data_IF_873666482129
#
_entry.id   IF_873666482129
#
_cell.length_a   1.000
_cell.length_b   1.000
_cell.length_c   1.000
_cell.angle_alpha   90.00
_cell.angle_beta   90.00
_cell.angle_gamma   90.00
#
_symmetry.space_group_name_H-M   'P 1'
#
loop_
_entity.id
_entity.type
_entity.pdbx_description
1 polymer ?
#
# COMPACT_ATOMS: atom_id res chain seq x y z
N UNK A 1 1.33 8.36 -17.70
CA UNK A 1 1.22 9.16 -16.89
C UNK A 1 1.68 11.07 -17.07
N UNK A 2 2.88 10.70 -18.21
CA UNK A 2 3.11 11.84 -18.83
C UNK A 2 2.20 13.24 -19.26
N UNK A 3 1.19 12.60 -20.41
CA UNK A 3 0.17 13.03 -20.97
C UNK A 3 -1.28 14.28 -20.43
N UNK A 4 -1.42 13.64 -18.91
CA UNK A 4 -2.46 14.47 -18.36
C UNK A 4 -2.06 15.63 -17.33
N UNK A 5 -0.97 15.93 -17.01
CA UNK A 5 -0.09 17.33 -16.47
C UNK A 5 -0.29 18.73 -17.64
N UNK A 6 0.14 18.14 -18.83
CA UNK A 6 0.21 19.34 -19.72
C UNK A 6 -0.74 20.56 -19.78
N UNK A 7 -1.61 20.37 -19.08
CA UNK A 7 -2.68 21.72 -18.66
C UNK A 7 -2.28 23.14 -18.34
N UNK A 8 -1.93 23.70 -19.03
CA UNK A 8 -1.99 25.25 -18.87
C UNK A 8 -0.56 25.59 -18.02
N UNK A 9 0.72 25.63 -18.06
CA UNK A 9 1.55 26.88 -17.55
C UNK A 9 1.66 27.93 -18.25
N UNK A 10 1.13 28.74 -18.29
CA UNK A 10 0.90 30.04 -18.82
C UNK A 10 2.56 30.77 -17.77
N UNK A 11 3.29 31.21 -18.81
CA UNK A 11 4.39 32.07 -18.44
C UNK A 11 4.48 32.80 -18.87
N UNK A 12 4.34 34.27 -17.92
CA UNK A 12 4.46 35.28 -17.64
C UNK A 12 5.33 36.21 -18.33
N UNK A 13 5.63 36.44 -19.15
CA UNK A 13 7.45 37.47 -19.66
C UNK A 13 7.21 38.62 -19.18
N UNK A 14 8.31 38.74 -18.30
CA UNK A 14 8.33 40.29 -18.05
C UNK A 14 9.38 40.55 -18.48
N UNK A 15 9.21 41.66 -19.47
CA UNK A 15 9.52 42.91 -19.85
C UNK A 15 8.87 44.06 -19.58
N UNK A 16 9.39 44.79 -18.86
CA UNK A 16 8.33 46.34 -19.11
C UNK A 16 9.33 46.93 -17.99
N UNK A 17 9.76 47.95 -18.83
CA UNK A 17 10.59 49.17 -17.50
C UNK A 17 10.42 50.12 -16.69
N UNK A 18 10.93 50.51 -16.05
CA UNK A 18 10.73 51.42 -14.42
C UNK A 18 10.50 52.62 -15.21
N UNK A 19 8.99 53.19 -14.97
CA UNK A 19 8.88 54.76 -14.66
C UNK A 19 8.24 55.04 -13.17
N UNK A 20 9.28 55.72 -12.65
CA UNK A 20 8.47 55.93 -10.93
C UNK A 20 7.35 57.32 -11.10
N UNK A 21 6.81 57.31 -10.51
CA UNK A 21 6.03 58.24 -9.71
C UNK A 21 5.09 58.10 -8.95
N UNK A 22 5.33 58.96 -7.73
CA UNK A 22 4.46 58.79 -6.30
C UNK A 22 3.28 58.17 -6.77
N UNK A 23 2.95 57.29 -5.58
CA UNK A 23 2.05 57.35 -4.14
C UNK A 23 1.93 56.25 -3.17
N UNK A 24 2.30 56.76 -2.35
CA UNK A 24 2.01 55.79 -0.75
C UNK A 24 0.82 55.37 -0.43
N UNK A 25 0.24 54.57 -0.41
CA UNK A 25 -1.39 53.99 0.31
C UNK A 25 -1.28 53.05 -0.50
N UNK A 26 -1.10 51.37 0.04
CA UNK A 26 -2.05 50.45 0.10
C UNK A 26 -0.80 49.22 0.00
N UNK A 27 -0.01 48.91 1.20
CA UNK A 27 1.13 48.08 1.14
C UNK A 27 0.66 46.94 2.39
N UNK A 28 -0.25 46.75 2.39
CA UNK A 28 -0.85 45.80 3.04
C UNK A 28 -1.71 44.15 2.37
N UNK A 29 -1.73 44.57 1.23
CA UNK A 29 -2.63 43.07 0.40
C UNK A 29 -1.46 43.21 -0.52
N UNK A 30 -0.38 42.99 -0.75
CA UNK A 30 0.90 42.73 -1.79
C UNK A 30 1.74 41.84 -0.98
N UNK A 31 1.96 41.40 0.15
CA UNK A 31 2.79 40.68 0.85
C UNK A 31 2.44 39.19 1.11
N UNK A 32 0.96 38.31 0.62
CA UNK A 32 0.47 37.50 0.71
C UNK A 32 0.33 36.86 -0.24
N UNK A 33 1.18 36.94 -1.33
CA UNK A 33 1.50 36.22 -2.49
C UNK A 33 2.93 35.75 -2.51
N UNK A 34 3.61 35.52 -1.37
CA UNK A 34 5.14 34.75 -1.34
C UNK A 34 4.92 33.14 -1.75
N UNK A 35 4.92 32.83 -3.36
CA UNK A 35 4.93 31.87 -4.39
C UNK A 35 5.02 30.81 -3.01
N UNK A 36 4.75 30.20 -3.36
CA UNK A 36 4.66 28.59 -1.84
C UNK A 36 5.67 28.23 -2.63
N UNK A 37 6.98 28.41 -2.48
CA UNK A 37 7.98 27.46 -3.21
C UNK A 37 7.88 26.16 -2.92
N UNK A 38 7.88 24.92 -4.25
CA UNK A 38 7.57 24.06 -4.28
C UNK A 38 8.22 23.21 -3.41
N UNK A 39 7.68 22.53 -2.58
CA UNK A 39 8.21 21.48 -1.48
C UNK A 39 8.26 20.32 -1.99
N UNK A 40 8.90 19.28 -2.83
CA UNK A 40 9.06 17.95 -3.22
C UNK A 40 8.45 17.07 -2.15
N UNK A 41 9.12 17.26 -0.63
CA UNK A 41 8.56 16.59 0.43
C UNK A 41 7.40 16.36 0.68
N UNK A 42 6.58 17.62 0.44
CA UNK A 42 5.68 17.85 1.14
C UNK A 42 4.94 16.89 0.44
N UNK A 43 4.85 17.05 -1.26
CA UNK A 43 3.92 16.57 -1.83
C UNK A 43 4.34 15.17 -1.99
N UNK A 44 5.29 14.32 -1.87
CA UNK A 44 5.88 12.84 -1.91
C UNK A 44 5.13 12.50 -0.65
N UNK A 45 5.12 12.68 0.44
CA UNK A 45 4.55 12.33 1.98
C UNK A 45 3.11 12.64 1.47
N UNK A 46 2.07 13.50 0.88
CA UNK A 46 1.12 13.62 1.03
C UNK A 46 0.79 12.84 -0.23
N UNK A 47 0.99 12.23 -1.24
CA UNK A 47 0.81 11.57 -2.29
C UNK A 47 0.63 9.87 -1.77
N UNK A 48 1.99 9.89 -0.80
CA UNK A 48 1.88 8.81 0.24
C UNK A 48 0.92 7.84 1.33
N UNK A 49 1.21 9.26 1.85
CA UNK A 49 0.02 9.38 3.06
C UNK A 49 -1.25 8.70 2.64
N UNK A 50 -2.38 7.95 3.88
CA UNK A 50 -3.56 7.22 3.35
C UNK A 50 -4.18 8.95 3.75
N UNK A 51 -5.52 9.13 3.17
CA UNK A 51 -6.15 10.45 3.18
C UNK A 51 -7.82 9.70 2.45
N UNK A 52 -8.84 10.99 3.49
CA UNK A 52 -10.31 10.36 3.77
C UNK A 52 -10.49 11.13 2.50
N UNK A 53 -10.13 11.51 1.17
CA UNK A 53 -10.39 11.55 0.26
C UNK A 53 -9.53 11.01 -1.37
N UNK A 54 -10.18 10.95 -2.16
CA UNK A 54 -9.41 10.04 -3.49
C UNK A 54 -9.44 11.35 -4.52
N UNK A 55 -7.48 11.85 -4.40
CA UNK A 55 -7.43 13.19 -5.30
C UNK A 55 -7.42 12.46 -6.70
N UNK A 56 -8.03 12.61 -7.89
CA UNK A 56 -7.81 12.48 -9.27
C UNK A 56 -6.94 13.30 -10.07
N UNK A 57 -6.93 14.53 -9.68
CA UNK A 57 -6.26 15.62 -10.46
C UNK A 57 -7.09 16.92 -10.02
N UNK A 58 -6.11 17.59 -10.51
CA UNK A 58 -6.16 19.09 -9.99
C UNK A 58 -5.13 19.53 -9.18
N UNK A 59 -4.78 21.55 -9.07
CA UNK A 59 -3.61 21.77 -8.04
C UNK A 59 -4.64 21.62 -6.92
N UNK A 60 -3.54 21.90 -5.68
CA UNK A 60 -4.28 22.41 -4.48
C UNK A 60 -5.47 23.30 -4.18
N UNK A 61 -5.66 24.32 -5.05
CA UNK A 61 -6.77 25.45 -4.80
C UNK A 61 -7.77 24.83 -5.65
N UNK A 62 -7.94 23.78 -6.93
CA UNK A 62 -9.30 23.14 -6.88
C UNK A 62 -8.74 21.84 -7.82
N UNK A 63 -8.73 21.03 -6.34
CA UNK A 63 -8.64 19.84 -6.66
C UNK A 63 -9.75 19.02 -6.74
N UNK A 64 -10.19 17.96 -8.11
CA UNK A 64 -10.97 16.65 -8.42
C UNK A 64 -10.67 15.91 -7.62
N UNK A 65 -11.53 15.82 -6.62
CA UNK A 65 -11.56 14.30 -5.20
C UNK A 65 -12.50 13.68 -5.26
N UNK A 66 -12.69 11.99 -5.52
CA UNK A 66 -13.64 11.59 -4.70
C UNK A 66 -14.07 11.54 -3.30
N UNK A 67 -15.11 12.42 -2.51
CA UNK A 67 -15.03 12.36 -1.37
C UNK A 67 -16.20 11.20 -0.56
N UNK A 68 -14.99 10.54 0.57
CA UNK A 68 -15.18 9.18 1.01
C UNK A 68 -15.87 9.52 2.43
N UNK A 69 -16.70 8.41 3.00
CA UNK A 69 -17.56 8.56 3.70
C UNK A 69 -16.44 8.77 5.23
N UNK A 70 -16.68 9.56 5.98
CA UNK A 70 -16.18 9.66 7.38
C UNK A 70 -16.80 9.15 8.20
N UNK A 71 -16.76 8.16 9.37
CA UNK A 71 -17.33 7.52 10.81
C UNK A 71 -16.19 8.13 11.52
N UNK A 72 -17.18 8.35 12.63
CA UNK A 72 -16.56 8.88 13.84
C UNK A 72 -16.83 8.47 14.93
N UNK A 73 -16.30 7.94 15.77
CA UNK A 73 -17.13 7.80 17.43
C UNK A 73 -16.28 8.55 18.28
N UNK A 74 -16.87 9.20 18.85
CA UNK A 74 -16.79 10.57 20.01
C UNK A 74 -17.46 9.87 21.38
N UNK A 75 -16.85 9.98 22.21
CA UNK A 75 -17.39 8.99 23.44
C UNK A 75 -18.44 9.66 24.28
N UNK A 76 -18.84 11.33 24.36
CA UNK A 76 -19.79 11.66 24.67
C UNK A 76 -20.57 11.79 23.86
N UNK A 77 -20.62 12.19 22.20
CA UNK A 77 -21.51 12.52 20.90
C UNK A 77 -22.18 11.56 20.56
N UNK A 78 -21.22 10.16 20.26
CA UNK A 78 -21.88 9.34 20.36
C UNK A 78 -21.43 8.55 18.73
N UNK A 79 -21.64 8.21 17.76
CA UNK A 79 -21.27 7.85 16.04
C UNK A 79 -22.06 9.42 15.11
N UNK A 80 -20.69 10.12 14.41
CA UNK A 80 -20.98 10.87 13.56
C UNK A 80 -20.42 10.05 12.21
N UNK A 81 -21.64 10.50 11.22
CA UNK A 81 -21.55 9.94 9.34
C UNK A 81 -21.96 10.88 8.93
N UNK A 82 -20.70 11.09 7.92
CA UNK A 82 -20.82 12.25 7.15
C UNK A 82 -19.62 12.33 5.83
N UNK A 83 -19.83 12.82 4.73
CA UNK A 83 -18.65 12.95 3.71
C UNK A 83 -17.77 13.70 4.06
N UNK A 84 -16.02 13.36 3.45
CA UNK A 84 -15.12 14.49 3.59
C UNK A 84 -15.31 15.46 2.63
N UNK A 85 -15.92 15.51 2.02
CA UNK A 85 -16.70 17.27 1.09
C UNK A 85 -16.83 18.04 2.09
N UNK A 86 -17.29 18.37 3.94
CA UNK A 86 -17.07 18.97 4.19
C UNK A 86 -16.08 19.75 4.99
N UNK A 87 -15.33 18.82 5.10
CA UNK A 87 -14.42 19.64 5.39
C UNK A 87 -12.98 20.59 4.80
N UNK A 88 -13.55 20.58 3.10
CA UNK A 88 -13.19 21.43 2.02
C UNK A 88 -11.52 21.18 2.45
N UNK A 89 -11.53 20.58 2.13
CA UNK A 89 -9.76 19.77 2.00
C UNK A 89 -8.74 20.30 3.29
N UNK A 90 -9.91 20.47 4.32
CA UNK A 90 -9.05 20.85 6.11
C UNK A 90 -9.24 22.35 5.87
N UNK A 91 -10.17 23.24 5.18
CA UNK A 91 -10.13 24.65 5.45
C UNK A 91 -11.45 24.50 6.51
N UNK A 92 -12.04 23.64 6.52
CA UNK A 92 -13.25 23.87 6.98
C UNK A 92 -13.43 23.04 7.83
N UNK A 93 -14.00 23.51 9.32
CA UNK A 93 -14.53 22.14 10.62
C UNK A 93 -15.76 21.68 10.72
N UNK A 94 -16.90 20.27 10.51
CA UNK A 94 -17.46 20.14 10.40
C UNK A 94 -18.38 19.10 11.93
N UNK A 95 -19.17 19.89 12.39
CA UNK A 95 -19.90 19.60 13.66
C UNK A 95 -18.69 19.31 14.52
N UNK A 96 -17.65 20.43 14.70
CA UNK A 96 -16.67 20.03 15.71
C UNK A 96 -15.97 19.55 15.57
N UNK A 97 -15.30 18.89 13.88
CA UNK A 97 -14.48 17.87 13.84
C UNK A 97 -13.27 18.76 12.87
N UNK A 98 -12.52 18.61 13.39
CA UNK A 98 -11.37 19.09 11.90
C UNK A 98 -10.74 17.84 11.01
N UNK A 99 -9.96 18.31 10.28
CA UNK A 99 -9.01 17.67 9.05
C UNK A 99 -8.00 18.27 9.36
N UNK A 100 -7.05 17.92 10.01
CA UNK A 100 -5.18 18.72 10.97
C UNK A 100 -4.19 17.09 10.17
N UNK A 101 -3.72 17.50 9.04
CA UNK A 101 -2.53 16.50 8.76
C UNK A 101 -3.00 15.32 8.80
N UNK A 102 -4.16 15.39 7.71
CA UNK A 102 -4.93 13.80 7.17
C UNK A 102 -5.55 13.32 8.48
N UNK A 103 -5.83 13.67 9.87
CA UNK A 103 -6.10 12.84 10.45
C UNK A 103 -7.64 14.03 11.31
N UNK A 104 -8.53 13.03 11.59
CA UNK A 104 -9.54 14.09 12.10
C UNK A 104 -9.79 14.30 13.36
N UNK A 105 -9.47 15.38 13.76
CA UNK A 105 -9.30 15.92 16.05
C UNK A 105 -11.15 16.16 15.89
N UNK A 106 -10.88 16.51 17.29
CA UNK A 106 -12.31 17.15 17.92
C UNK A 106 -11.44 18.14 18.02
N UNK A 107 -12.49 19.25 18.53
CA UNK A 107 -12.37 20.94 18.53
C UNK A 107 -12.23 20.77 20.57
N UNK A 108 -13.22 19.64 20.70
CA UNK A 108 -12.97 19.23 22.12
C UNK A 108 -12.03 19.14 22.50
N UNK A 109 -11.22 18.55 21.72
CA UNK A 109 -9.27 17.95 22.77
C UNK A 109 -9.90 16.40 23.19
N UNK A 110 -10.86 15.92 22.71
CA UNK A 110 -11.23 14.33 23.07
C UNK A 110 -10.64 13.93 22.45
N UNK A 111 -10.29 12.08 22.72
CA UNK A 111 -10.27 11.34 22.34
C UNK A 111 -11.07 10.77 21.32
N UNK A 112 -11.26 10.80 20.34
CA UNK A 112 -12.15 10.04 19.15
C UNK A 112 -11.33 8.64 18.63
N UNK A 113 -12.40 8.06 17.96
CA UNK A 113 -11.73 7.04 17.40
C UNK A 113 -12.10 7.15 15.75
N UNK A 114 -11.23 7.21 14.96
CA UNK A 114 -11.54 7.09 13.36
C UNK A 114 -11.84 5.64 12.55
N UNK A 115 -13.51 5.23 12.20
CA UNK A 115 -13.44 4.67 11.75
C UNK A 115 -13.92 4.64 10.40
N UNK A 116 -13.81 5.74 9.41
CA UNK A 116 -13.56 5.93 8.62
C UNK A 116 -12.86 5.29 6.95
N UNK A 117 -13.86 5.48 6.08
CA UNK A 117 -13.28 4.65 4.99
C UNK A 117 -12.44 5.85 4.10
N UNK A 118 -10.82 5.37 4.32
CA UNK A 118 -9.92 6.26 3.74
C UNK A 118 -9.56 5.42 2.48
N UNK A 119 -8.83 5.99 1.64
CA UNK A 119 -8.54 5.69 0.40
C UNK A 119 -7.82 4.52 0.32
N UNK A 120 -6.90 3.76 1.21
CA UNK A 120 -6.88 2.41 1.22
C UNK A 120 -7.52 1.81 1.49
N UNK A 121 -8.60 1.83 2.91
CA UNK A 121 -9.79 0.97 3.11
C UNK A 121 -10.83 0.81 1.86
N UNK A 122 -10.68 1.52 0.73
CA UNK A 122 -11.74 1.55 0.01
C UNK A 122 -11.47 0.94 -0.96
N UNK A 123 -9.50 0.73 -1.51
CA UNK A 123 -8.80 0.26 -2.16
C UNK A 123 -8.77 -1.38 -1.81
N UNK A 124 -8.45 -1.60 -1.03
CA UNK A 124 -8.70 -3.15 0.07
C UNK A 124 -10.20 -3.69 -0.48
N UNK A 125 -11.30 -2.76 -0.18
CA UNK A 125 -12.70 -3.56 -0.49
C UNK A 125 -12.53 -3.67 -2.25
N UNK A 126 -12.32 -3.24 -2.93
CA UNK A 126 -12.11 -2.77 -4.75
C UNK A 126 -10.95 -4.39 -4.54
N UNK A 127 -10.29 -4.11 -4.02
CA UNK A 127 -9.49 -5.55 -4.62
C UNK A 127 -10.14 -6.87 -4.17
N UNK A 128 -10.47 -7.20 -3.21
CA UNK A 128 -11.41 -8.11 -2.60
C UNK A 128 -12.58 -8.32 -3.43
N UNK A 129 -13.06 -7.06 -3.71
CA UNK A 129 -14.67 -7.32 -4.54
C UNK A 129 -13.96 -7.73 -5.87
N UNK A 130 -13.04 -7.42 -6.57
CA UNK A 130 -12.43 -7.52 -7.22
C UNK A 130 -11.96 -9.20 -7.39
N UNK A 131 -11.33 -9.99 -6.87
CA UNK A 131 -10.83 -11.00 -6.40
C UNK A 131 -11.95 -12.09 -6.39
N UNK A 132 -13.28 -11.73 -5.46
CA UNK A 132 -14.33 -12.47 -5.30
C UNK A 132 -14.72 -12.74 -6.38
N UNK A 133 -15.01 -11.90 -7.53
CA UNK A 133 -15.56 -11.81 -8.75
C UNK A 133 -15.23 -12.77 -9.97
N UNK A 134 -13.63 -12.24 -9.85
CA UNK A 134 -12.63 -13.25 -10.60
C UNK A 134 -12.52 -14.41 -10.02
N UNK A 135 -12.67 -14.77 -9.02
CA UNK A 135 -12.53 -16.37 -8.41
C UNK A 135 -13.76 -16.95 -8.40
N UNK A 136 -14.97 -16.37 -8.18
CA UNK A 136 -16.05 -17.00 -8.40
C UNK A 136 -16.96 -17.38 -9.80
N UNK A 137 -16.11 -16.29 -10.51
CA UNK A 137 -16.57 -16.75 -11.94
C UNK A 137 -15.95 -17.64 -12.67
N UNK A 138 -14.73 -17.98 -11.88
CA UNK A 138 -13.32 -19.35 -12.46
C UNK A 138 -14.68 -20.37 -12.08
N UNK A 139 -14.87 -20.35 -10.46
CA UNK A 139 -15.29 -21.40 -9.98
C UNK A 139 -16.64 -21.92 -10.80
N UNK A 140 -17.68 -21.33 -10.86
CA UNK A 140 -18.64 -21.27 -11.97
C UNK A 140 -18.58 -21.60 -13.30
N UNK A 141 -17.37 -21.72 -14.03
CA UNK A 141 -16.94 -21.69 -15.31
C UNK A 141 -16.40 -23.26 -14.99
N UNK A 142 -15.67 -23.71 -13.86
CA UNK A 142 -15.29 -25.14 -13.54
C UNK A 142 -16.54 -26.01 -13.24
N UNK A 143 -17.38 -25.51 -12.52
CA UNK A 143 -18.61 -26.56 -12.12
C UNK A 143 -20.08 -26.67 -13.18
N UNK A 144 -20.04 -25.72 -14.32
CA UNK A 144 -20.68 -25.78 -15.52
C UNK A 144 -20.03 -26.77 -16.66
N UNK A 145 -18.72 -26.89 -16.33
CA UNK A 145 -17.74 -27.65 -17.45
C UNK A 145 -17.13 -28.22 -17.49
N UNK A 146 -17.17 -29.45 -16.01
CA UNK A 146 -15.51 -30.00 -15.33
C UNK A 146 -15.14 -30.66 -16.41
N UNK A 147 -15.39 -31.50 -17.76
CA UNK A 147 -14.83 -32.04 -18.65
C UNK A 147 -13.85 -31.21 -19.99
N UNK A 148 -14.36 -30.09 -20.00
CA UNK A 148 -13.40 -29.32 -20.76
C UNK A 148 -12.23 -28.64 -20.31
N UNK A 149 -11.61 -28.39 -21.40
CA UNK A 149 -10.22 -27.23 -20.85
C UNK A 149 -10.63 -26.07 -20.75
N UNK A 150 -9.55 -25.47 -20.06
CA UNK A 150 -9.70 -23.52 -19.31
C UNK A 150 -9.60 -23.26 -20.64
N UNK A 151 -10.78 -21.83 -20.76
CA UNK A 151 -10.48 -21.52 -21.93
C UNK A 151 -11.09 -19.78 -21.39
N UNK A 152 -10.18 -18.60 -22.19
CA UNK A 152 -10.32 -17.50 -21.84
C UNK A 152 -9.68 -16.72 -20.58
N UNK A 153 -10.39 -16.36 -19.59
CA UNK A 153 -10.07 -15.85 -18.34
C UNK A 153 -9.65 -16.79 -17.58
N UNK A 154 -10.25 -17.98 -17.57
CA UNK A 154 -9.52 -19.37 -16.40
C UNK A 154 -8.22 -19.51 -16.76
N UNK A 155 -7.83 -19.84 -18.42
CA UNK A 155 -6.60 -20.25 -18.98
C UNK A 155 -5.54 -18.89 -18.02
N UNK A 156 -5.86 -18.03 -18.22
CA UNK A 156 -4.97 -16.89 -17.63
C UNK A 156 -4.34 -17.10 -15.93
N UNK A 157 -6.12 -17.35 -14.93
CA UNK A 157 -5.72 -17.54 -13.78
C UNK A 157 -5.48 -19.03 -13.70
N UNK A 158 -5.26 -20.26 -13.85
CA UNK A 158 -5.24 -21.45 -13.63
C UNK A 158 -3.79 -21.70 -13.56
N UNK A 159 -2.54 -20.95 -14.61
CA UNK A 159 -1.47 -21.60 -14.11
C UNK A 159 -0.77 -20.75 -12.66
N UNK A 160 -1.04 -19.41 -12.66
CA UNK A 160 -0.97 -18.90 -11.03
C UNK A 160 -1.86 -19.86 -9.95
N UNK A 161 -3.03 -20.22 -9.78
CA UNK A 161 -3.37 -21.10 -8.76
C UNK A 161 -2.37 -22.25 -8.57
N UNK A 162 -2.01 -23.02 -10.22
CA UNK A 162 -1.29 -24.01 -10.26
C UNK A 162 0.55 -23.81 -9.18
N UNK A 163 0.63 -22.58 -9.94
CA UNK A 163 1.93 -22.03 -9.35
C UNK A 163 2.02 -21.95 -7.60
N UNK A 164 1.01 -21.50 -7.22
CA UNK A 164 1.05 -21.70 -5.64
C UNK A 164 0.69 -22.59 -5.44
N UNK A 165 0.01 -23.66 -6.16
CA UNK A 165 -0.10 -25.20 -5.36
C UNK A 165 1.25 -25.73 -5.29
N UNK A 166 1.72 -26.10 -6.58
CA UNK A 166 2.28 -26.62 -7.20
C UNK A 166 4.15 -26.65 -6.03
N UNK A 167 4.97 -25.44 -7.09
CA UNK A 167 5.74 -24.66 -6.65
C UNK A 167 5.91 -23.99 -5.36
N UNK A 168 4.94 -23.63 -4.64
CA UNK A 168 5.09 -22.84 -2.86
C UNK A 168 4.60 -24.08 -2.40
N UNK A 169 3.04 -24.27 -2.32
CA UNK A 169 2.38 -24.76 -1.21
C UNK A 169 3.20 -26.48 -0.65
N UNK A 170 3.19 -26.89 -1.69
CA UNK A 170 3.74 -28.51 -1.68
C UNK A 170 5.17 -28.72 -1.52
N UNK A 171 6.00 -27.45 -2.04
CA UNK A 171 7.60 -27.74 -2.14
C UNK A 171 7.55 -27.16 -0.85
N UNK A 172 6.66 -26.03 0.01
CA UNK A 172 7.17 -25.90 1.35
C UNK A 172 6.34 -26.70 2.30
N UNK A 173 4.76 -27.22 2.01
CA UNK A 173 4.47 -27.87 3.16
C UNK A 173 4.66 -29.72 3.13
N UNK A 174 4.99 -29.56 2.24
CA UNK A 174 4.35 -31.20 1.29
C UNK A 174 3.21 -31.71 0.86
N UNK A 175 2.82 -32.87 0.51
CA UNK A 175 1.70 -33.63 0.11
C UNK A 175 0.87 -33.65 0.69
N UNK A 176 1.44 -33.69 1.93
CA UNK A 176 0.12 -34.51 3.02
C UNK A 176 -0.79 -33.45 3.58
N UNK A 177 0.04 -32.10 3.61
CA UNK A 177 -0.84 -31.22 4.55
C UNK A 177 -1.24 -29.89 3.67
N UNK A 178 -0.54 -29.67 2.32
CA UNK A 178 -0.53 -28.67 1.54
C UNK A 178 -2.32 -28.01 1.41
N UNK A 179 -2.89 -28.74 1.56
CA UNK A 179 -4.56 -28.54 1.10
C UNK A 179 -5.15 -27.74 1.81
N UNK A 180 -4.61 -27.97 3.35
CA UNK A 180 -5.65 -27.30 4.74
C UNK A 180 -4.84 -25.91 4.43
N UNK A 181 -3.88 -25.36 4.29
CA UNK A 181 -3.28 -23.99 3.96
C UNK A 181 -3.17 -23.47 2.69
N UNK A 182 -4.12 -23.75 1.52
CA UNK A 182 -3.92 -23.32 0.22
C UNK A 182 -5.40 -22.58 -0.22
N UNK A 183 -6.18 -22.19 1.02
CA UNK A 183 -6.72 -21.36 0.83
C UNK A 183 -6.66 -20.07 0.96
N UNK A 184 -5.55 -20.36 2.06
CA UNK A 184 -5.14 -19.02 3.05
C UNK A 184 -4.14 -18.39 1.68
N UNK A 185 -3.00 -19.24 1.24
CA UNK A 185 -1.81 -19.05 0.55
C UNK A 185 -2.01 -18.53 -0.43
N UNK A 186 -3.53 -18.96 -0.98
CA UNK A 186 -4.15 -18.53 -2.65
C UNK A 186 -4.35 -16.68 -2.22
N UNK A 187 -5.23 -16.90 -0.66
CA UNK A 187 -5.76 -15.39 -0.62
C UNK A 187 -4.67 -14.35 -0.55
N UNK A 188 -3.49 -14.79 0.33
CA UNK A 188 -2.42 -13.68 0.60
C UNK A 188 -1.76 -13.38 -1.23
N UNK A 189 -1.06 -14.49 -1.55
CA UNK A 189 -1.20 -14.50 -2.99
C UNK A 189 -1.70 -13.14 -3.65
N UNK A 190 -2.39 -13.67 -3.91
CA UNK A 190 -3.36 -12.73 -4.54
C UNK A 190 -3.84 -11.69 -4.49
N UNK A 191 -3.99 -11.36 -3.06
CA UNK A 191 -4.59 -10.56 -2.30
C UNK A 191 -3.27 -9.24 -2.66
N UNK A 192 -2.18 -9.86 -2.38
CA UNK A 192 -0.80 -9.08 -2.41
C UNK A 192 -0.71 -8.82 -3.61
N UNK A 193 -0.92 -9.03 -4.84
CA UNK A 193 -0.32 -9.31 -6.17
C UNK A 193 -1.41 -7.95 -6.81
N UNK A 194 -2.60 -8.20 -6.36
CA UNK A 194 -3.92 -7.48 -7.00
C UNK A 194 -3.80 -6.26 -6.37
N UNK A 195 -3.36 -6.17 -5.21
CA UNK A 195 -2.54 -4.84 -4.40
C UNK A 195 -1.82 -4.13 -4.81
N UNK A 196 -0.67 -4.64 -5.12
CA UNK A 196 0.65 -3.83 -5.79
C UNK A 196 -0.07 -3.58 -7.11
N UNK A 197 -0.71 -4.68 -7.92
CA UNK A 197 -0.77 -4.13 -9.46
C UNK A 197 -2.30 -2.98 -9.39
N UNK A 198 -3.36 -2.49 -8.96
CA UNK A 198 -3.58 -1.43 -7.96
C UNK A 198 -3.07 0.00 -8.29
N UNK A 199 -2.49 -0.47 -7.18
CA UNK A 199 -1.36 0.79 -6.71
C UNK A 199 -0.05 1.54 -8.03
N UNK A 200 -0.03 0.29 -8.66
CA UNK A 200 1.03 0.68 -10.20
C UNK A 200 -0.24 1.85 -11.26
N UNK A 201 -1.60 1.73 -11.09
CA UNK A 201 -2.50 1.99 -11.78
C UNK A 201 -2.61 3.37 -11.28
N UNK A 202 -1.68 4.34 -12.36
CA UNK A 202 -2.47 5.50 -11.49
C UNK A 202 -4.13 6.92 -11.72
N UNK A 203 -4.67 5.85 -12.16
CA UNK A 203 -5.99 6.71 -12.75
C UNK A 203 -7.27 5.36 -11.68
N UNK A 204 -8.09 6.19 -10.78
CA UNK A 204 -9.04 5.59 -10.11
C UNK A 204 -9.67 3.91 -11.09
N UNK A 205 -9.99 3.05 -9.97
CA UNK A 205 -9.45 2.80 -8.98
C UNK A 205 -8.07 2.28 -8.16
N UNK A 206 -6.86 2.39 -9.34
CA UNK A 206 -5.96 2.70 -8.15
C UNK A 206 -5.36 3.47 -7.79
N UNK A 207 -4.07 3.60 -7.85
CA UNK A 207 -3.34 4.75 -7.01
C UNK A 207 -3.33 4.90 -5.63
N UNK A 208 -3.91 3.73 -5.08
CA UNK A 208 -4.09 3.68 -3.69
C UNK A 208 -2.78 2.62 -3.08
N UNK A 209 -1.67 3.08 -2.06
CA UNK A 209 -0.51 2.29 -1.51
C UNK A 209 -1.05 1.48 -0.96
N UNK A 210 -1.66 0.54 -0.80
CA UNK A 210 -2.33 -0.68 0.19
C UNK A 210 -1.36 -0.76 0.95
N UNK A 211 -0.42 -1.80 -0.03
CA UNK A 211 0.66 -2.68 0.57
C UNK A 211 1.93 -1.93 1.48
N UNK A 212 1.97 -0.14 0.99
CA UNK A 212 2.50 0.23 1.52
C UNK A 212 2.43 1.30 2.56
N UNK A 213 0.79 0.88 2.93
CA UNK A 213 0.51 1.30 4.42
C UNK A 213 1.07 0.37 5.34
N UNK A 214 1.86 0.12 6.10
CA UNK A 214 2.30 -0.48 7.32
C UNK A 214 1.35 -1.69 8.21
N UNK A 215 -0.06 -1.02 8.32
CA UNK A 215 -0.91 -1.53 9.09
C UNK A 215 -1.63 -3.07 8.24
N UNK A 216 -1.45 -2.88 6.84
CA UNK A 216 -1.89 -3.91 5.68
C UNK A 216 -0.79 -5.40 5.95
N UNK A 217 0.41 -5.32 5.50
CA UNK A 217 1.94 -6.07 5.92
C UNK A 217 1.87 -6.26 7.69
N UNK A 218 1.69 -5.58 8.35
CA UNK A 218 1.73 -5.95 9.87
C UNK A 218 0.01 -6.75 9.88
N UNK A 219 -1.47 -6.71 9.65
CA UNK A 219 -2.83 -7.74 9.46
C UNK A 219 -2.35 -9.41 9.05
N UNK A 220 -1.65 -9.07 7.40
CA UNK A 220 -1.45 -10.50 6.96
C UNK A 220 0.11 -11.52 7.82
N UNK A 221 0.93 -10.57 8.13
CA UNK A 221 2.02 -11.20 9.29
C UNK A 221 1.59 -11.61 10.42
N UNK A 222 0.46 -11.19 10.84
CA UNK A 222 0.02 -11.42 11.90
C UNK A 222 -1.08 -12.54 11.92
N UNK A 223 -1.98 -12.47 10.79
CA UNK A 223 -2.29 -13.65 10.63
C UNK A 223 -1.76 -14.68 10.22
N UNK A 224 -0.42 -14.66 9.21
CA UNK A 224 0.30 -15.77 9.12
C UNK A 224 0.87 -16.39 10.54
N UNK A 225 1.47 -16.20 11.84
CA UNK A 225 1.57 -16.11 12.70
C UNK A 225 0.89 -16.57 13.52
N UNK A 226 -0.23 -16.31 13.28
CA UNK A 226 -1.88 -16.90 14.47
C UNK A 226 -1.99 -18.43 13.66
N UNK A 227 -2.32 -18.57 12.11
CA UNK A 227 -2.04 -19.79 11.39
C UNK A 227 -0.84 -20.83 11.99
N UNK A 228 0.39 -20.08 12.22
CA UNK A 228 1.55 -20.74 12.43
C UNK A 228 1.39 -21.34 13.95
N UNK A 229 1.31 -20.23 14.46
CA UNK A 229 0.67 -21.05 16.26
C UNK A 229 -0.38 -21.95 16.54
N UNK A 230 -0.93 -21.79 15.58
CA UNK A 230 -2.78 -22.54 15.88
C UNK A 230 -2.42 -24.32 15.02
N UNK A 231 -1.71 -24.19 14.31
CA UNK A 231 -1.04 -25.51 14.23
C UNK A 231 0.01 -26.13 14.28
N UNK A 232 0.84 -25.48 15.04
CA UNK A 232 2.21 -25.99 15.60
C UNK A 232 1.66 -27.10 16.21
N UNK A 233 2.22 -28.66 15.57
CA UNK A 233 2.41 -30.02 16.70
C UNK A 233 2.97 -30.04 17.65
N UNK A 234 3.11 -30.93 18.40
CA UNK A 234 4.28 -30.88 19.40
C UNK A 234 5.51 -31.41 19.50
N UNK A 235 6.01 -31.64 17.96
CA UNK A 235 7.74 -31.74 17.88
C UNK A 235 7.81 -30.33 17.38
N UNK A 236 6.94 -29.33 17.23
CA UNK A 236 7.15 -28.05 16.74
C UNK A 236 7.45 -27.56 18.03
N UNK A 237 6.66 -27.15 19.03
CA UNK A 237 6.59 -26.77 20.14
C UNK A 237 8.16 -27.52 21.25
N UNK A 238 8.38 -28.59 21.28
CA UNK A 238 9.18 -29.54 21.53
C UNK A 238 10.79 -28.98 20.78
N UNK A 239 10.79 -28.82 19.18
CA UNK A 239 11.84 -27.97 18.51
C UNK A 239 12.20 -26.72 19.22
N UNK A 240 11.28 -25.74 19.54
CA UNK A 240 11.69 -24.36 20.19
C UNK A 240 12.01 -24.49 21.28
N UNK A 241 11.45 -25.00 22.39
CA UNK A 241 11.69 -25.23 24.02
C UNK A 241 12.57 -25.88 24.14
N UNK A 242 13.10 -27.03 23.71
CA UNK A 242 14.00 -28.25 24.54
C UNK A 242 14.19 -28.70 23.00
N UNK A 243 15.35 -28.14 22.32
CA UNK A 243 15.86 -28.40 21.12
C UNK A 243 16.65 -29.94 21.07
N UNK A 244 16.43 -31.48 20.42
CA UNK A 244 16.56 -32.42 21.00
C UNK A 244 18.33 -32.15 20.52
N UNK A 245 19.49 -33.17 21.14
CA UNK A 245 20.90 -32.94 20.85
C UNK A 245 21.61 -31.93 21.65
N UNK A 246 20.60 -30.87 22.05
CA UNK A 246 21.86 -30.42 22.90
C UNK A 246 21.61 -30.20 24.15
N UNK A 247 23.28 -29.86 24.75
CA UNK A 247 23.42 -29.68 26.42
C UNK A 247 22.60 -28.58 26.81
N UNK A 248 22.00 -28.86 28.29
CA UNK A 248 20.99 -28.19 29.09
C UNK A 248 21.43 -26.29 29.05
N UNK A 249 22.99 -26.36 28.97
CA UNK A 249 23.43 -25.13 29.32
C UNK A 249 23.32 -24.17 27.93
N UNK A 250 23.60 -24.55 27.11
CA UNK A 250 23.17 -24.21 25.60
C UNK A 250 21.68 -24.17 25.46
N UNK A 251 20.65 -24.83 25.73
CA UNK A 251 19.33 -24.65 25.98
C UNK A 251 18.89 -23.19 26.47
N UNK A 252 19.65 -22.97 27.63
CA UNK A 252 19.27 -21.45 28.10
C UNK A 252 19.26 -20.42 27.46
N UNK A 253 20.45 -20.31 26.34
CA UNK A 253 20.53 -19.29 25.51
C UNK A 253 19.85 -19.62 24.10
N UNK A 254 19.49 -20.81 24.13
CA UNK A 254 19.10 -20.72 22.52
C UNK A 254 17.25 -20.59 22.37
N UNK A 255 16.86 -21.52 23.36
CA UNK A 255 14.96 -20.98 23.71
C UNK A 255 14.69 -19.83 23.53
N UNK A 256 15.18 -18.36 24.52
CA UNK A 256 14.95 -17.52 24.12
C UNK A 256 14.97 -16.89 22.92
N UNK A 257 16.36 -17.37 22.04
CA UNK A 257 16.53 -17.19 20.41
C UNK A 257 15.46 -17.59 19.64
N UNK A 258 15.38 -19.16 20.16
CA UNK A 258 14.24 -19.21 18.96
C UNK A 258 12.57 -18.64 19.28
N UNK A 259 12.18 -18.59 20.91
CA UNK A 259 10.99 -17.73 21.24
C UNK A 259 11.13 -16.38 20.41
N UNK A 260 12.23 -15.57 20.35
CA UNK A 260 12.35 -14.42 19.67
C UNK A 260 12.28 -14.36 17.69
N UNK A 261 12.53 -15.38 17.42
CA UNK A 261 12.38 -16.23 15.89
C UNK A 261 11.54 -16.38 15.56
N UNK A 262 10.20 -16.72 16.32
CA UNK A 262 8.75 -17.41 16.11
C UNK A 262 8.26 -15.51 15.81
N UNK A 263 8.58 -14.27 16.86
CA UNK A 263 8.21 -12.98 16.55
C UNK A 263 8.40 -12.15 15.25
N UNK A 264 10.10 -12.42 15.19
CA UNK A 264 11.10 -12.18 14.21
C UNK A 264 10.67 -12.31 12.45
N UNK A 265 10.11 -13.67 12.74
CA UNK A 265 10.09 -14.04 11.29
C UNK A 265 8.74 -13.08 10.71
N UNK A 266 7.72 -13.50 11.53
CA UNK A 266 6.34 -12.52 10.45
C UNK A 266 6.86 -10.60 10.59
N UNK A 267 7.64 -10.22 11.57
CA UNK A 267 7.78 -8.77 11.54
C UNK A 267 8.88 -8.84 10.38
N UNK A 268 10.05 -9.09 9.67
CA UNK A 268 10.39 -9.64 8.61
C UNK A 268 9.76 -9.57 7.07
N UNK A 269 8.70 -10.07 6.97
CA UNK A 269 7.83 -10.43 6.51
C UNK A 269 6.69 -9.35 5.94
N UNK A 270 6.72 -8.09 7.49
CA UNK A 270 5.75 -7.24 7.11
C UNK A 270 6.99 -6.13 7.11
N UNK A 271 7.91 -5.92 7.60
CA UNK A 271 8.74 -4.92 6.80
C UNK A 271 9.20 -4.91 5.74
N UNK A 272 9.38 -6.15 5.06
CA UNK A 272 9.71 -6.48 3.42
C UNK A 272 8.72 -5.87 2.36
N UNK A 273 6.77 -6.23 2.69
CA UNK A 273 6.31 -5.92 1.73
C UNK A 273 6.18 -4.27 2.15
N UNK A 274 6.30 -3.61 3.20
CA UNK A 274 6.48 -2.18 3.51
C UNK A 274 7.28 -1.55 2.37
N UNK A 275 8.33 -1.78 2.92
CA UNK A 275 9.58 -1.39 2.69
C UNK A 275 9.41 -1.12 1.10
N UNK A 276 9.63 -2.36 0.69
CA UNK A 276 9.60 -1.99 -0.84
C UNK A 276 8.83 -1.94 -1.57
N UNK A 277 7.50 -1.41 -1.34
CA UNK A 277 6.53 -1.26 -2.19
C UNK A 277 6.66 0.55 -1.80
N UNK A 278 6.73 0.84 -0.32
CA UNK A 278 7.06 2.12 -0.39
C UNK A 278 8.10 2.64 -0.79
N UNK A 279 9.17 2.30 -1.23
CA UNK A 279 10.53 2.95 -1.66
C UNK A 279 10.33 2.80 -3.21
N UNK A 280 9.47 2.12 -3.90
CA UNK A 280 9.06 2.01 -5.47
C UNK A 280 8.03 3.20 -5.22
N UNK A 281 7.67 3.80 -5.27
CA UNK A 281 6.63 4.94 -5.10
C UNK A 281 7.49 6.13 -4.98
N UNK A 282 8.29 6.17 -3.39
CA UNK A 282 8.96 7.08 -3.13
C UNK A 282 9.69 7.63 -4.22
N UNK A 283 10.55 6.47 -5.51
CA UNK A 283 11.73 6.64 -6.21
C UNK A 283 10.90 7.22 -6.93
N UNK A 284 9.69 6.95 -7.91
CA UNK A 284 8.73 7.66 -8.85
C UNK A 284 8.42 8.78 -8.88
N UNK A 285 8.10 9.09 -7.50
CA UNK A 285 8.08 10.71 -7.54
C UNK A 285 9.07 11.72 -6.96
N UNK A 286 9.99 10.90 -6.68
CA UNK A 286 11.49 11.71 -6.67
C UNK A 286 11.74 12.19 -8.02
N UNK A 287 11.59 11.50 -9.46
CA UNK A 287 12.12 11.80 -10.60
C UNK A 287 11.17 12.76 -11.20
N UNK A 288 9.30 12.71 -10.81
CA UNK A 288 8.85 13.83 -11.45
C UNK A 288 8.91 14.87 -10.43
N UNK A 289 9.35 14.92 -8.82
CA UNK A 289 9.80 16.07 -8.61
C UNK A 289 10.68 16.84 -9.05
N UNK A 290 12.17 16.10 -9.74
CA UNK A 290 13.20 16.45 -10.52
C UNK A 290 13.06 17.74 -11.19
N UNK A 291 12.07 17.43 -12.12
CA UNK A 291 11.23 17.87 -13.55
C UNK A 291 10.36 19.20 -12.99
N UNK A 292 10.11 19.57 -12.08
CA UNK A 292 9.42 20.26 -11.05
C UNK A 292 10.72 21.41 -10.79
N UNK A 293 11.86 20.74 -10.18
CA UNK A 293 12.48 21.95 -9.50
C UNK A 293 13.31 22.05 -10.41
N UNK A 294 13.69 21.20 -11.43
CA UNK A 294 14.44 21.66 -13.07
C UNK A 294 13.84 22.91 -13.28
N UNK A 295 12.59 22.46 -13.47
CA UNK A 295 11.52 23.42 -14.41
C UNK A 295 11.63 24.90 -13.62
N UNK A 296 11.17 25.25 -12.11
CA UNK A 296 11.76 26.29 -11.78
C UNK A 296 12.75 27.05 -12.12
N UNK A 297 13.91 26.37 -12.27
CA UNK A 297 15.10 27.13 -12.76
C UNK A 297 14.73 27.67 -13.99
N UNK A 298 14.82 27.02 -14.51
CA UNK A 298 14.10 27.23 -16.18
C UNK A 298 13.85 26.49 -17.17
N UNK A 299 12.50 26.88 -17.60
CA UNK A 299 12.12 26.00 -18.85
C UNK A 299 12.93 24.92 -19.52
N UNK A 300 13.85 25.42 -19.82
CA UNK A 300 15.08 24.63 -21.13
C UNK A 300 15.40 23.70 -20.01
N UNK A 301 15.59 23.93 -18.45
CA UNK A 301 16.49 23.22 -17.55
C UNK A 301 14.59 21.99 -17.67
N UNK A 302 13.70 22.02 -17.20
CA UNK A 302 12.59 21.46 -16.97
C UNK A 302 12.86 20.40 -18.44
N UNK A 303 12.77 21.10 -19.58
CA UNK A 303 12.48 20.05 -20.58
C UNK A 303 13.90 19.10 -20.87
N UNK A 304 15.12 19.54 -20.07
CA UNK A 304 16.36 18.92 -20.12
C UNK A 304 16.37 17.66 -18.86
N UNK A 305 15.48 17.91 -17.91
CA UNK A 305 15.25 16.81 -16.85
C UNK A 305 14.23 15.94 -17.18
N UNK A 306 13.33 16.31 -17.98
CA UNK A 306 12.04 15.32 -18.75
C UNK A 306 12.60 14.29 -19.00
N UNK A 307 13.46 14.16 -20.23
CA UNK A 307 13.51 13.41 -20.91
C UNK A 307 14.21 12.13 -19.78
N UNK A 308 15.20 12.24 -19.30
CA UNK A 308 16.11 10.97 -18.49
C UNK A 308 15.05 11.06 -17.23
N UNK A 309 13.98 12.05 -16.13
CA UNK A 309 13.09 11.49 -15.68
C UNK A 309 12.11 10.25 -16.11
N UNK A 310 11.52 10.84 -17.14
CA UNK A 310 10.44 9.88 -18.24
C UNK A 310 10.76 8.60 -18.13
N UNK A 311 12.35 8.29 -18.59
CA UNK A 311 12.84 7.35 -19.48
C UNK A 311 13.17 6.55 -17.87
N UNK A 312 13.73 7.04 -17.05
CA UNK A 312 13.90 6.01 -15.43
C UNK A 312 12.39 6.00 -15.25
N UNK A 313 11.62 6.51 -15.18
CA UNK A 313 9.97 6.41 -14.50
C UNK A 313 9.66 4.91 -14.90
N UNK A 314 9.56 4.93 -16.49
CA UNK A 314 9.07 3.63 -17.21
C UNK A 314 9.70 2.87 -16.71
N UNK A 315 11.80 2.58 -16.94
CA UNK A 315 12.06 1.35 -16.30
C UNK A 315 11.99 1.23 -14.37
N UNK A 316 11.70 2.29 -14.12
CA UNK A 316 11.21 1.82 -12.36
C UNK A 316 9.93 1.29 -12.20
N UNK A 317 9.07 1.49 -13.10
CA UNK A 317 7.93 1.16 -13.04
C UNK A 317 7.61 -0.38 -13.66
N UNK A 318 8.37 -0.32 -14.42
CA UNK A 318 8.53 -2.14 -14.59
C UNK A 318 9.09 -2.66 -13.76
N UNK A 319 10.47 -2.30 -13.13
CA UNK A 319 10.45 -2.96 -11.92
C UNK A 319 9.94 -2.98 -10.44
N UNK A 320 9.07 -2.59 -10.66
CA UNK A 320 7.99 -1.95 -9.20
C UNK A 320 6.79 -3.19 -9.80
N UNK A 321 6.39 -3.59 -10.87
CA UNK A 321 5.49 -4.40 -11.43
C UNK A 321 6.27 -5.68 -11.11
N UNK A 322 7.82 -5.92 -11.54
CA UNK A 322 8.31 -7.32 -10.84
C UNK A 322 8.20 -7.17 -9.85
N UNK A 323 8.44 -6.70 -8.85
CA UNK A 323 8.82 -6.32 -7.98
C UNK A 323 7.25 -6.98 -6.80
N UNK A 324 6.66 -6.10 -7.31
CA UNK A 324 5.19 -6.43 -6.72
C UNK A 324 4.72 -7.83 -6.52
N UNK A 325 4.65 -8.43 -8.15
CA UNK A 325 4.65 -9.89 -8.49
C UNK A 325 6.11 -10.88 -7.24
N UNK A 326 7.33 -10.50 -7.18
CA UNK A 326 7.78 -11.07 -6.26
C UNK A 326 7.68 -11.17 -4.81
N UNK A 327 6.95 -9.81 -4.56
CA UNK A 327 6.90 -9.67 -2.78
C UNK A 327 5.34 -10.40 -2.23
N UNK A 328 4.37 -10.69 -3.66
CA UNK A 328 3.27 -11.97 -3.54
C UNK A 328 3.97 -13.23 -3.49
N UNK A 329 4.80 -13.74 -4.25
CA UNK A 329 5.37 -14.70 -4.04
C UNK A 329 6.01 -15.24 -2.76
N UNK A 330 7.02 -14.23 -2.45
CA UNK A 330 7.82 -14.25 -1.40
C UNK A 330 7.24 -14.50 -0.11
N UNK A 331 6.11 -13.40 0.05
CA UNK A 331 5.44 -13.37 0.96
C UNK A 331 4.48 -15.05 1.40
N UNK A 332 4.25 -15.05 0.48
CA UNK A 332 3.10 -16.61 0.50
C UNK A 332 4.09 -17.59 0.48
N UNK A 333 5.15 -17.71 0.15
CA UNK A 333 6.35 -18.60 0.21
C UNK A 333 6.89 -18.99 1.14
N UNK A 334 7.23 -17.82 2.19
CA UNK A 334 8.17 -17.82 3.64
C UNK A 334 6.92 -18.21 4.47
N UNK A 335 5.80 -17.80 4.14
CA UNK A 335 4.40 -18.02 5.76
C UNK A 335 3.86 -19.88 5.39
N UNK A 336 4.09 -20.61 3.73
CA UNK A 336 4.15 -21.56 4.05
C UNK A 336 5.51 -22.29 4.09
N UNK A 337 6.50 -21.84 4.15
CA UNK A 337 7.83 -22.61 4.84
C UNK A 337 7.63 -22.18 6.51
N UNK A 338 6.45 -21.35 7.09
CA UNK A 338 6.14 -21.36 8.28
C UNK A 338 5.43 -22.19 8.96
N UNK A 339 4.16 -22.91 7.50
CA UNK A 339 3.37 -23.92 8.33
C UNK A 339 3.81 -25.27 7.70
N UNK A 340 4.65 -25.45 7.44
CA UNK A 340 5.20 -26.69 7.07
C UNK A 340 6.53 -27.39 8.09
N UNK A 341 7.29 -26.27 8.62
CA UNK A 341 7.50 -26.04 9.70
C UNK A 341 6.85 -26.21 11.19
N UNK A 342 5.89 -25.82 11.36
CA UNK A 342 4.69 -26.16 11.79
C UNK A 342 3.71 -27.37 11.74
N UNK A 343 3.93 -27.94 10.91
CA UNK A 343 3.31 -29.08 11.19
C UNK A 343 4.06 -30.25 10.45
N UNK A 344 5.59 -30.28 10.33
CA UNK A 344 6.36 -31.23 10.12
C UNK A 344 6.34 -32.39 11.25
N UNK A 345 6.37 -33.67 10.49
CA UNK A 345 6.42 -35.21 11.54
C UNK A 345 8.12 -34.74 11.60
N UNK A 346 8.26 -35.59 12.40
CA UNK A 346 9.69 -36.65 13.62
C UNK A 346 9.50 -37.39 11.96
N UNK A 347 11.09 -37.04 11.61
CA UNK A 347 11.74 -38.55 10.51
C UNK A 347 11.66 -39.36 11.75
N UNK A 348 10.87 -41.03 11.47
CA UNK A 348 10.85 -42.09 11.94
C UNK A 348 12.56 -42.21 11.24
N UNK A 349 14.02 -42.01 12.36
CA UNK A 349 15.11 -43.14 11.86
C UNK A 349 14.90 -44.44 12.55
#
# INVERSE_FOLDING_TARGET
MAFIFLGKFSFANENEEVVADSTVIHTEAAVEHAEKKFNAGELIMGHIADAHDWHIYGSEEHPVSIPLPIIVYHPEKGFSVFSSSRFEHGHASYEGYSLEEGKIKSEDGASIYDLSITKNVLAIFIAAGLLLFIFIGVARTYARNPDKAPSGFQNAIEPMILFVRDDIAKAAIGEKNYAKFMPYLLTIFFFIWTSNLLGLVPVFPGGANVTGNIAVPMVLAVCTLLITLRYGNKHYWHHILAMPGVPKFVLVILTPLEILGIFLKPFVLMVRLFANIMAGHIVVLVFFCLIFVAGAASAGAGFGAALPAVAFTIFINALELLVGFLQAFVFTFLSAIYFGMATAEPEHH
#
